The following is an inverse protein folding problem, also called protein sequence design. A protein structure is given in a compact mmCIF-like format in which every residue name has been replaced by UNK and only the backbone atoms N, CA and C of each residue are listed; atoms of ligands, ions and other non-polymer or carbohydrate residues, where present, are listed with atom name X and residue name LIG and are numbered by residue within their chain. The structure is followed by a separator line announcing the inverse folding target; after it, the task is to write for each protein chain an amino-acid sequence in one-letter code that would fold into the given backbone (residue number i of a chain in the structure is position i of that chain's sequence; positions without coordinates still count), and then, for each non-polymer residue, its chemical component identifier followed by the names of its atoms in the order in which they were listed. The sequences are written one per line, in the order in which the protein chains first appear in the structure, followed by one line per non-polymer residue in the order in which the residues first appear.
data_IF_320382482546
#
_entry.id   IF_320382482546
#
_cell.length_a   1.000
_cell.length_b   1.000
_cell.length_c   1.000
_cell.angle_alpha   90.00
_cell.angle_beta   90.00
_cell.angle_gamma   90.00
#
_symmetry.space_group_name_H-M   'P 1'
#
loop_
_entity.id
_entity.type
_entity.pdbx_description
1 polymer ?
#
# COMPACT_ATOMS: atom_id res chain seq x y z
N UNK A 1 -57.56 12.25 69.84
CA UNK A 1 -58.99 11.59 69.38
C UNK A 1 -58.65 11.82 67.82
N UNK A 2 -59.08 10.76 67.18
CA UNK A 2 -58.24 10.52 65.54
C UNK A 2 -58.97 10.80 64.36
N UNK A 3 -59.14 10.77 63.16
CA UNK A 3 -58.70 9.86 62.24
C UNK A 3 -57.73 10.29 61.53
N UNK A 4 -57.02 9.57 60.23
CA UNK A 4 -56.78 8.29 60.12
C UNK A 4 -55.20 7.99 59.14
N UNK A 5 -54.93 7.13 59.70
CA UNK A 5 -54.44 5.52 59.04
C UNK A 5 -54.36 5.24 57.26
N UNK A 6 -53.36 4.96 57.09
CA UNK A 6 -53.04 4.36 55.82
C UNK A 6 -51.73 4.05 55.65
N UNK A 7 -51.64 2.64 55.97
CA UNK A 7 -50.00 1.87 55.52
C UNK A 7 -50.04 1.86 53.92
N UNK A 8 -48.72 1.85 53.71
CA UNK A 8 -48.22 0.52 52.55
C UNK A 8 -46.98 0.47 52.57
N UNK A 9 -45.78 -0.92 53.40
CA UNK A 9 -45.22 -1.31 52.46
C UNK A 9 -44.14 -0.79 51.54
N UNK A 10 -42.81 -0.62 51.64
CA UNK A 10 -41.34 -0.64 51.39
C UNK A 10 -41.52 -2.25 50.78
N UNK A 11 -41.87 -2.56 49.67
CA UNK A 11 -41.07 -3.98 49.04
C UNK A 11 -39.80 -3.97 48.75
N UNK A 12 -38.62 -4.48 49.09
CA UNK A 12 -37.28 -4.38 49.30
C UNK A 12 -36.93 -5.53 48.08
N UNK A 13 -36.82 -5.29 46.73
CA UNK A 13 -36.45 -5.83 45.73
C UNK A 13 -34.92 -5.86 45.80
N UNK A 14 -34.06 -6.73 45.99
CA UNK A 14 -32.90 -6.67 45.70
C UNK A 14 -32.84 -7.32 44.29
N UNK A 15 -32.32 -6.27 43.76
CA UNK A 15 -31.95 -6.62 42.13
C UNK A 15 -30.57 -6.84 42.58
N UNK A 16 -29.95 -8.07 42.14
CA UNK A 16 -28.73 -8.68 42.24
C UNK A 16 -28.40 -8.81 40.56
N UNK A 17 -27.93 -7.47 39.91
CA UNK A 17 -27.27 -7.60 38.76
C UNK A 17 -25.84 -8.01 38.75
N UNK A 18 -25.99 -9.24 37.99
CA UNK A 18 -24.46 -10.00 37.70
C UNK A 18 -24.11 -9.96 36.48
N UNK A 19 -23.07 -9.30 36.73
CA UNK A 19 -21.92 -8.55 35.75
C UNK A 19 -21.81 -10.17 34.62
N UNK A 20 -22.16 -10.03 33.50
CA UNK A 20 -21.78 -11.21 32.59
C UNK A 20 -20.74 -10.85 32.40
N UNK A 21 -18.90 -10.97 32.56
CA UNK A 21 -17.82 -10.64 31.94
C UNK A 21 -17.64 -11.00 30.83
N UNK A 22 -18.45 -10.52 29.77
CA UNK A 22 -18.47 -10.77 27.96
C UNK A 22 -16.85 -10.68 27.76
N UNK A 23 -15.92 -11.26 27.78
CA UNK A 23 -14.46 -11.23 27.01
C UNK A 23 -14.44 -11.45 25.77
N UNK A 24 -14.22 -10.13 25.64
CA UNK A 24 -14.09 -9.48 23.89
C UNK A 24 -12.86 -10.40 23.31
N UNK A 25 -13.26 -10.85 22.70
CA UNK A 25 -11.85 -11.32 22.17
C UNK A 25 -11.95 -11.44 20.56
N UNK A 26 -10.80 -9.95 20.60
CA UNK A 26 -10.92 -9.27 19.42
C UNK A 26 -10.11 -10.19 18.68
N UNK A 27 -10.82 -10.85 17.94
CA UNK A 27 -10.34 -11.08 16.56
C UNK A 27 -9.38 -10.13 15.23
N UNK A 28 -8.29 -10.26 15.69
CA UNK A 28 -7.28 -9.27 15.14
C UNK A 28 -7.63 -9.18 13.22
N UNK A 29 -8.31 -8.74 12.84
CA UNK A 29 -8.92 -8.61 11.60
C UNK A 29 -7.68 -8.12 10.70
N UNK A 30 -7.28 -8.89 9.87
CA UNK A 30 -6.12 -8.40 8.56
C UNK A 30 -7.23 -7.51 7.98
N UNK A 31 -6.99 -6.21 7.98
CA UNK A 31 -7.51 -5.27 7.17
C UNK A 31 -6.07 -4.90 5.94
N UNK A 32 -6.11 -5.41 5.18
CA UNK A 32 -5.23 -5.15 3.91
C UNK A 32 -5.93 -4.33 3.09
N UNK A 33 -5.10 -3.32 3.03
CA UNK A 33 -5.21 -1.87 2.50
C UNK A 33 -5.36 -2.63 0.39
N UNK A 34 -6.32 -1.88 -0.46
CA UNK A 34 -5.93 -2.14 -1.40
C UNK A 34 -4.75 -1.15 -2.20
N UNK A 35 -3.44 -2.15 -2.84
CA UNK A 35 -2.38 -1.99 -3.16
C UNK A 35 -2.03 -0.45 -3.90
N UNK A 36 -1.76 0.62 -3.79
CA UNK A 36 -1.97 1.64 -4.63
C UNK A 36 -0.67 1.45 -6.05
N UNK A 37 0.67 0.88 -5.56
CA UNK A 37 1.40 0.89 -6.60
C UNK A 37 1.68 -0.42 -7.01
N UNK A 38 1.89 -0.45 -8.56
CA UNK A 38 2.17 -2.01 -9.48
C UNK A 38 3.47 -2.22 -9.23
N UNK A 39 4.40 -3.11 -9.02
CA UNK A 39 5.73 -3.36 -9.07
C UNK A 39 5.86 -4.71 -10.15
N UNK A 40 5.91 -4.08 -11.15
CA UNK A 40 6.24 -5.60 -12.21
C UNK A 40 7.64 -6.26 -12.43
N UNK A 41 7.78 -7.32 -11.72
CA UNK A 41 8.91 -8.05 -11.54
C UNK A 41 9.38 -8.52 -12.85
N UNK A 42 10.17 -8.12 -13.51
CA UNK A 42 10.54 -9.02 -14.77
C UNK A 42 11.85 -9.79 -14.93
N UNK A 43 12.50 -11.05 -15.53
CA UNK A 43 13.24 -11.64 -14.92
C UNK A 43 13.81 -11.69 -16.64
N UNK A 44 15.05 -11.22 -16.80
CA UNK A 44 15.76 -11.22 -18.55
C UNK A 44 17.29 -11.70 -18.10
N UNK A 45 17.75 -12.83 -18.83
CA UNK A 45 19.15 -13.25 -19.09
C UNK A 45 19.80 -13.71 -17.94
N UNK A 46 19.71 -13.48 -17.05
CA UNK A 46 20.09 -13.49 -15.14
C UNK A 46 19.83 -12.57 -14.23
N UNK A 47 19.25 -11.04 -14.66
CA UNK A 47 19.05 -9.78 -13.90
C UNK A 47 17.33 -10.28 -13.49
N UNK A 48 17.35 -9.33 -12.70
CA UNK A 48 15.75 -9.01 -12.35
C UNK A 48 15.80 -7.35 -12.48
N UNK A 49 14.42 -7.24 -13.15
CA UNK A 49 14.29 -5.90 -13.21
C UNK A 49 13.16 -5.29 -12.48
N UNK A 50 12.76 -4.72 -11.85
CA UNK A 50 11.85 -3.85 -10.99
C UNK A 50 11.03 -2.84 -11.74
N UNK A 51 9.94 -2.42 -11.95
CA UNK A 51 9.41 -1.39 -12.44
C UNK A 51 8.12 -1.07 -11.92
N UNK A 52 7.81 0.44 -11.35
CA UNK A 52 6.67 1.02 -10.79
C UNK A 52 5.89 1.87 -12.06
N UNK A 53 5.08 1.14 -13.10
CA UNK A 53 4.48 1.60 -14.07
C UNK A 53 4.11 3.31 -13.46
N UNK A 54 3.67 3.73 -12.65
CA UNK A 54 2.93 4.42 -11.83
C UNK A 54 3.78 5.85 -11.56
N UNK A 55 4.95 5.79 -11.28
CA UNK A 55 5.85 6.71 -10.74
C UNK A 55 6.95 6.78 -11.84
N UNK A 56 7.19 6.04 -13.03
CA UNK A 56 7.86 5.95 -13.88
C UNK A 56 9.53 5.51 -13.61
N UNK A 57 9.44 4.18 -12.46
CA UNK A 57 10.58 4.14 -11.66
C UNK A 57 11.07 2.54 -12.00
N UNK A 58 12.30 2.49 -12.30
CA UNK A 58 12.99 1.14 -12.86
C UNK A 58 14.47 0.58 -11.87
N UNK A 59 14.88 -0.60 -11.71
CA UNK A 59 15.70 -0.74 -10.95
C UNK A 59 16.29 -1.92 -11.64
N UNK A 60 17.53 -2.53 -11.17
CA UNK A 60 17.92 -3.84 -12.16
C UNK A 60 18.76 -3.91 -11.16
N UNK A 61 18.86 -5.41 -10.73
CA UNK A 61 19.64 -6.07 -9.71
C UNK A 61 19.73 -7.64 -10.05
N UNK A 62 20.87 -8.08 -9.95
CA UNK A 62 21.03 -9.59 -9.60
C UNK A 62 20.39 -10.67 -9.20
N UNK A 63 19.20 -10.36 -8.33
CA UNK A 63 18.63 -11.20 -7.43
C UNK A 63 17.00 -10.31 -7.43
N UNK A 64 16.15 -11.21 -7.09
CA UNK A 64 15.12 -10.81 -7.08
C UNK A 64 14.35 -9.55 -5.91
N UNK A 65 14.81 -10.37 -4.81
CA UNK A 65 14.93 -9.50 -3.82
C UNK A 65 15.68 -7.96 -3.79
N UNK A 66 16.49 -8.43 -3.86
CA UNK A 66 17.23 -6.88 -4.00
C UNK A 66 16.57 -6.06 -5.29
N UNK A 67 16.40 -6.31 -6.27
CA UNK A 67 15.62 -5.80 -7.12
C UNK A 67 14.11 -4.75 -6.54
N UNK A 68 13.75 -6.04 -5.87
CA UNK A 68 12.54 -5.21 -5.16
C UNK A 68 13.13 -4.22 -3.40
N UNK A 69 13.81 -4.74 -2.57
CA UNK A 69 14.27 -3.61 -1.68
C UNK A 69 14.86 -2.09 -2.51
N UNK A 70 15.67 -2.32 -3.43
CA UNK A 70 16.04 -1.07 -4.64
C UNK A 70 15.01 -0.72 -5.15
N UNK A 71 13.66 -1.10 -5.39
CA UNK A 71 12.74 -0.07 -5.92
C UNK A 71 11.96 0.68 -4.64
N UNK A 72 12.00 -0.12 -3.47
CA UNK A 72 11.38 0.72 -2.44
C UNK A 72 11.95 1.63 -1.86
N UNK A 73 13.05 1.62 -1.83
CA UNK A 73 14.21 2.59 -1.75
C UNK A 73 14.19 3.62 -2.63
N UNK A 74 13.98 3.61 -4.17
CA UNK A 74 13.66 4.85 -4.92
C UNK A 74 12.54 4.73 -4.93
N UNK A 75 11.79 4.67 -4.61
CA UNK A 75 9.99 5.04 -4.44
C UNK A 75 10.36 5.87 -3.51
N UNK A 76 11.13 5.44 -2.26
CA UNK A 76 11.19 6.71 -0.94
C UNK A 76 12.14 7.90 -1.30
N UNK A 77 13.16 7.65 -2.16
CA UNK A 77 13.68 9.22 -2.45
C UNK A 77 13.18 9.66 -3.36
N UNK A 78 12.49 9.25 -4.56
CA UNK A 78 11.81 9.63 -5.58
C UNK A 78 10.52 10.67 -4.70
N UNK A 79 9.74 10.38 -3.72
CA UNK A 79 8.50 10.73 -3.09
C UNK A 79 9.35 12.28 -2.29
N UNK A 80 10.24 11.70 -1.52
CA UNK A 80 10.99 13.35 -1.16
C UNK A 80 11.86 14.11 -1.63
N UNK A 81 12.32 13.69 -3.15
CA UNK A 81 12.35 14.67 -4.00
C UNK A 81 11.52 15.44 -4.85
N UNK A 82 10.44 14.47 -5.03
CA UNK A 82 9.06 15.01 -5.60
C UNK A 82 8.74 16.04 -4.27
N UNK A 83 8.66 15.70 -2.90
CA UNK A 83 8.18 16.96 -1.84
C UNK A 83 8.84 17.96 -2.39
N UNK A 84 10.47 17.89 -2.19
CA UNK A 84 11.29 18.94 -1.89
C UNK A 84 11.16 20.08 -3.27
N UNK A 85 10.41 19.27 -4.56
CA UNK A 85 10.86 20.27 -5.72
C UNK A 85 9.43 20.54 -6.24
N UNK A 86 8.65 20.00 -5.15
CA UNK A 86 6.80 19.87 -5.86
C UNK A 86 6.56 20.77 -6.82
N UNK A 87 6.60 22.15 -6.81
CA UNK A 87 6.08 22.61 -7.86
C UNK A 87 6.89 22.84 -9.03
N UNK A 88 8.03 22.37 -9.32
CA UNK A 88 8.48 21.77 -10.69
C UNK A 88 7.88 20.54 -11.48
N UNK A 89 7.73 19.66 -10.31
CA UNK A 89 7.22 18.26 -10.64
C UNK A 89 5.41 18.18 -11.14
N UNK A 90 4.71 19.48 -10.25
CA UNK A 90 3.36 19.85 -10.40
C UNK A 90 3.55 20.60 -11.69
N UNK A 91 4.57 21.36 -12.52
CA UNK A 91 4.16 21.83 -13.03
C UNK A 91 4.51 20.84 -14.82
N UNK A 92 5.16 19.63 -14.48
CA UNK A 92 5.46 18.77 -15.62
C UNK A 92 4.11 17.78 -15.89
N UNK A 93 4.14 17.96 -17.56
CA UNK A 93 2.76 17.36 -18.08
C UNK A 93 2.39 16.05 -17.27
N UNK A 94 4.23 15.36 -17.93
CA UNK A 94 4.41 13.88 -17.22
C UNK A 94 4.94 13.32 -15.89
N UNK A 95 4.55 14.27 -15.18
CA UNK A 95 5.05 13.95 -13.50
C UNK A 95 3.60 14.65 -12.52
N UNK A 96 2.95 15.53 -12.92
CA UNK A 96 1.98 16.05 -11.81
C UNK A 96 0.77 15.42 -11.66
N UNK A 97 0.72 14.28 -12.13
CA UNK A 97 -0.55 13.09 -11.71
C UNK A 97 0.44 12.32 -10.99
N UNK A 98 1.69 12.12 -10.73
CA UNK A 98 2.58 11.18 -9.26
C UNK A 98 2.06 11.75 -7.98
N UNK A 99 1.63 13.10 -7.93
CA UNK A 99 1.08 13.72 -6.93
C UNK A 99 0.13 12.55 -5.76
N UNK A 100 -0.84 12.21 -6.30
CA UNK A 100 -1.45 11.09 -5.08
C UNK A 100 -0.75 10.50 -4.39
N UNK A 101 0.04 9.14 -5.44
CA UNK A 101 0.79 8.16 -5.01
C UNK A 101 2.11 8.92 -4.06
N UNK A 102 2.58 9.62 -4.41
CA UNK A 102 3.37 10.77 -3.59
C UNK A 102 3.40 10.64 -2.19
N UNK A 103 1.59 11.46 -2.05
CA UNK A 103 1.13 11.50 -0.93
C UNK A 103 1.09 10.72 -0.02
N UNK A 104 0.46 9.00 -0.88
CA UNK A 104 0.36 8.17 0.12
C UNK A 104 1.83 7.15 0.42
N UNK A 105 2.47 7.51 0.02
CA UNK A 105 4.42 7.16 0.38
C UNK A 105 4.60 7.96 1.52
N UNK A 106 4.18 9.28 1.20
CA UNK A 106 5.05 10.56 2.31
C UNK A 106 3.91 9.81 3.88
N UNK A 107 2.80 9.72 3.98
CA UNK A 107 2.09 9.27 5.09
C UNK A 107 2.59 7.83 4.99
N UNK A 108 3.38 7.00 4.65
CA UNK A 108 4.31 5.93 5.49
C UNK A 108 4.88 6.30 6.51
N UNK A 109 4.99 5.39 8.02
CA UNK A 109 5.78 5.71 8.69
C UNK A 109 6.44 5.24 8.67
N UNK A 110 7.07 3.97 8.38
CA UNK A 110 8.37 3.23 8.06
C UNK A 110 8.78 2.49 6.42
N UNK A 111 9.38 1.61 5.91
CA UNK A 111 9.75 1.12 4.96
C UNK A 111 8.10 0.06 4.60
N UNK A 112 8.30 -0.61 6.14
CA UNK A 112 6.82 -1.95 5.69
C UNK A 112 5.74 -1.17 5.43
N UNK A 113 5.12 -0.16 6.04
CA UNK A 113 4.49 0.33 5.14
C UNK A 113 4.28 1.39 3.62
N UNK A 114 5.22 1.07 3.49
CA UNK A 114 5.46 1.63 1.73
C UNK A 114 5.26 -0.08 0.81
N UNK A 115 6.24 -1.28 1.56
CA UNK A 115 5.34 -2.60 1.27
C UNK A 115 4.09 -2.52 1.20
N UNK A 116 3.39 -1.91 2.53
CA UNK A 116 1.99 -2.09 2.29
C UNK A 116 1.17 -1.67 0.95
N UNK A 117 1.84 -1.12 0.07
CA UNK A 117 1.06 -0.43 -0.74
C UNK A 117 1.40 -1.11 -2.20
N UNK A 118 2.62 -1.56 -1.88
CA UNK A 118 2.87 -2.68 -3.45
C UNK A 118 1.76 -3.89 -3.97
N UNK A 119 1.58 -4.08 -4.98
CA UNK A 119 1.21 -5.64 -5.93
C UNK A 119 2.17 -5.48 -6.58
N UNK A 120 3.17 -6.56 -5.56
CA UNK A 120 4.73 -7.46 -6.91
C UNK A 120 3.66 -8.06 -7.84
N UNK A 121 4.38 -8.23 -9.03
CA UNK A 121 3.24 -9.09 -10.12
C UNK A 121 4.55 -9.32 -11.12
N UNK A 122 4.47 -10.88 -11.05
CA UNK A 122 5.78 -11.41 -11.86
C UNK A 122 5.74 -11.49 -13.33
N UNK A 123 6.32 -11.34 -14.24
CA UNK A 123 6.27 -10.81 -15.61
C UNK A 123 7.74 -11.83 -16.49
N UNK A 124 7.47 -12.17 -17.84
CA UNK A 124 8.49 -12.50 -18.65
C UNK A 124 8.08 -11.63 -19.92
N UNK A 125 9.18 -11.15 -19.71
CA UNK A 125 9.32 -10.14 -21.42
C UNK A 125 9.67 -11.18 -22.77
N UNK A 126 8.71 -11.55 -23.30
CA UNK A 126 8.48 -12.23 -24.89
C UNK A 126 8.80 -11.03 -25.74
N UNK A 127 9.82 -10.69 -26.35
CA UNK A 127 10.45 -9.86 -27.56
C UNK A 127 10.16 -11.15 -28.31
N UNK A 128 9.37 -11.31 -29.60
CA UNK A 128 9.02 -11.63 -30.90
C UNK A 128 10.51 -11.45 -31.40
N UNK A 129 11.53 -12.65 -31.52
CA UNK A 129 12.81 -12.03 -32.23
C UNK A 129 12.70 -11.45 -33.35
N UNK A 130 13.44 -10.38 -33.76
CA UNK A 130 12.81 -9.37 -35.04
C UNK A 130 13.26 -10.46 -35.92
N UNK A 131 12.85 -10.76 -36.85
CA UNK A 131 12.94 -11.96 -38.50
C UNK A 131 14.15 -10.87 -38.63
N UNK A 132 15.52 -12.09 -39.33
CA UNK A 132 16.47 -11.36 -39.55
C UNK A 132 16.21 -9.80 -40.47
N UNK A 133 16.82 -8.53 -40.71
CA UNK A 133 16.36 -7.79 -41.66
C UNK A 133 17.16 -8.08 -43.05
N UNK A 134 16.20 -8.52 -44.30
CA UNK A 134 16.67 -9.10 -44.93
C UNK A 134 17.74 -7.81 -45.88
N UNK A 135 18.94 -8.11 -46.55
CA UNK A 135 19.47 -7.19 -47.04
C UNK A 135 18.79 -6.14 -48.03
N UNK A 136 18.80 -4.76 -47.40
CA UNK A 136 18.02 -4.16 -48.87
C UNK A 136 18.99 -4.05 -50.10
N UNK A 137 18.37 -4.66 -51.03
CA UNK A 137 18.48 -4.61 -52.54
C UNK A 137 19.23 -3.05 -52.91
N UNK A 138 20.20 -2.93 -53.13
CA UNK A 138 20.82 -1.67 -53.61
C UNK A 138 20.54 -1.28 -55.27
N UNK A 139 19.13 -0.73 -55.69
CA UNK A 139 19.00 0.17 -56.92
C UNK A 139 20.04 0.84 -56.95
#
# INVERSE_FOLDING_TARGET
MPIESANNRTFRRQNSISMANSKMTHLAQIVCPAPTLTVLLVKDDGYFMAKCPELDLVTEMDKPQEALHAMVEMIREYAEDYHQREQVFLASPNRAHHKPYVDSILACRDEWAVWELLEVRHARIHLPTSAKRAPKARI
#
